data_IF_280893777677
#
_entry.id   IF_280893777677
#
_cell.length_a   1.000
_cell.length_b   1.000
_cell.length_c   1.000
_cell.angle_alpha   90.00
_cell.angle_beta   90.00
_cell.angle_gamma   90.00
#
_symmetry.space_group_name_H-M   'P 1'
#
loop_
_entity.id
_entity.type
_entity.pdbx_description
1 polymer ?
#
# COMPACT_ATOMS: atom_id res chain seq x y z
N UNK A 1 2.57 -21.02 2.70
CA UNK A 1 3.75 -20.50 1.27
C UNK A 1 4.41 -21.38 1.14
N UNK A 2 4.05 -21.39 -0.24
CA UNK A 2 4.89 -22.34 -0.88
C UNK A 2 6.47 -21.77 -1.21
N UNK A 3 7.61 -22.86 -1.41
CA UNK A 3 9.13 -22.71 -2.18
C UNK A 3 9.44 -23.01 -2.67
N UNK A 4 9.69 -23.25 -3.94
CA UNK A 4 10.63 -23.82 -5.13
C UNK A 4 12.28 -24.11 -4.80
N UNK A 5 12.34 -25.09 -4.76
CA UNK A 5 13.16 -25.87 -4.44
C UNK A 5 14.16 -26.08 -5.51
N UNK A 6 15.49 -25.62 -6.11
CA UNK A 6 16.41 -26.10 -7.14
C UNK A 6 16.30 -27.39 -7.46
N UNK A 7 16.16 -27.71 -9.02
CA UNK A 7 15.60 -28.80 -9.62
C UNK A 7 16.78 -29.45 -10.25
N UNK A 8 17.75 -28.52 -10.26
CA UNK A 8 19.34 -28.94 -10.77
C UNK A 8 19.08 -28.72 -12.26
N UNK A 9 19.57 -29.78 -12.84
CA UNK A 9 19.50 -29.72 -14.44
C UNK A 9 18.19 -29.88 -15.21
N UNK A 10 17.02 -30.21 -14.40
CA UNK A 10 15.98 -30.10 -14.55
C UNK A 10 15.26 -28.38 -14.64
N UNK A 11 15.94 -27.35 -14.24
CA UNK A 11 15.16 -26.24 -13.54
C UNK A 11 15.10 -25.16 -14.71
N UNK A 12 15.40 -25.68 -15.65
CA UNK A 12 15.59 -24.89 -17.51
C UNK A 12 13.82 -24.87 -17.38
N UNK A 13 13.40 -25.78 -18.00
CA UNK A 13 12.11 -26.23 -18.54
C UNK A 13 10.84 -25.75 -17.28
N UNK A 14 10.83 -25.25 -16.14
CA UNK A 14 10.49 -24.81 -15.24
C UNK A 14 10.63 -23.08 -15.22
N UNK A 15 11.52 -22.85 -15.83
CA UNK A 15 11.50 -21.10 -15.88
C UNK A 15 10.46 -20.52 -16.30
N UNK A 16 10.09 -19.20 -16.02
CA UNK A 16 8.64 -18.08 -16.06
C UNK A 16 8.72 -18.20 -17.97
N UNK A 17 9.95 -17.88 -18.24
CA UNK A 17 9.82 -17.75 -19.84
C UNK A 17 9.60 -19.12 -20.24
N UNK A 18 10.25 -20.35 -20.09
CA UNK A 18 9.82 -21.18 -21.09
C UNK A 18 8.32 -22.02 -20.44
N UNK A 19 7.71 -21.32 -19.28
CA UNK A 19 6.12 -21.68 -18.98
C UNK A 19 5.38 -20.91 -19.52
N UNK A 20 5.64 -19.63 -20.34
CA UNK A 20 4.88 -18.53 -21.24
C UNK A 20 4.37 -17.66 -20.17
N UNK A 21 4.95 -17.88 -18.68
CA UNK A 21 4.78 -16.62 -17.72
C UNK A 21 4.79 -15.14 -18.46
N UNK A 22 3.87 -14.26 -18.48
CA UNK A 22 4.64 -12.72 -19.25
C UNK A 22 4.44 -11.69 -18.30
N UNK A 23 4.51 -12.25 -16.93
CA UNK A 23 3.77 -11.27 -15.74
C UNK A 23 5.94 -11.51 -15.01
N UNK A 24 6.42 -10.12 -14.21
CA UNK A 24 7.33 -10.18 -13.86
C UNK A 24 7.35 -11.38 -12.52
N UNK A 25 8.40 -12.43 -12.50
CA UNK A 25 8.04 -13.65 -11.95
C UNK A 25 8.89 -13.27 -10.37
N UNK A 26 7.82 -13.92 -9.40
CA UNK A 26 8.13 -13.41 -7.86
C UNK A 26 9.69 -13.36 -6.95
N UNK A 27 10.54 -14.28 -8.06
CA UNK A 27 11.72 -14.58 -7.65
C UNK A 27 12.51 -13.71 -9.04
N UNK A 28 13.13 -12.61 -9.28
CA UNK A 28 13.40 -12.29 -10.53
C UNK A 28 14.87 -12.81 -10.79
N UNK A 29 15.46 -13.19 -9.91
CA UNK A 29 16.89 -14.04 -10.35
C UNK A 29 16.31 -15.77 -10.84
N UNK A 30 16.67 -16.21 -11.73
CA UNK A 30 16.55 -17.50 -12.20
C UNK A 30 17.81 -18.50 -11.68
N UNK A 31 17.72 -19.76 -10.71
CA UNK A 31 18.93 -20.19 -10.09
C UNK A 31 18.76 -19.84 -8.25
N UNK A 32 17.94 -18.78 -8.07
CA UNK A 32 17.90 -18.61 -6.75
C UNK A 32 16.66 -19.20 -5.81
N UNK A 33 16.97 -20.60 -6.35
CA UNK A 33 16.23 -21.40 -5.55
C UNK A 33 16.82 -22.15 -4.32
N UNK A 34 16.09 -21.64 -2.88
CA UNK A 34 16.88 -22.53 -1.78
C UNK A 34 17.71 -23.98 -1.98
N UNK A 35 18.78 -24.17 -1.75
CA UNK A 35 19.82 -25.46 -1.97
C UNK A 35 19.24 -26.21 -0.93
N UNK A 36 19.17 -27.46 -1.14
CA UNK A 36 18.25 -28.07 0.15
C UNK A 36 19.46 -28.75 0.37
N UNK A 37 19.75 -27.98 1.62
CA UNK A 37 20.41 -28.83 2.71
C UNK A 37 20.56 -29.71 4.35
N UNK A 38 21.39 -30.37 4.01
CA UNK A 38 20.98 -31.85 4.90
C UNK A 38 21.06 -31.32 6.18
N UNK A 39 19.73 -31.05 6.99
CA UNK A 39 19.94 -30.52 8.34
C UNK A 39 20.40 -31.66 9.15
N UNK A 40 21.55 -31.63 10.26
CA UNK A 40 21.72 -32.50 11.05
C UNK A 40 21.15 -32.78 12.33
N UNK A 41 20.30 -31.76 13.11
CA UNK A 41 19.63 -31.29 13.93
C UNK A 41 18.58 -32.54 13.65
N UNK A 42 17.78 -32.47 14.75
CA UNK A 42 16.17 -32.94 15.26
C UNK A 42 15.18 -31.94 15.50
N UNK A 43 13.85 -32.24 14.29
CA UNK A 43 13.36 -31.71 14.53
C UNK A 43 12.57 -31.19 15.96
N UNK A 44 12.38 -29.65 16.24
CA UNK A 44 11.94 -29.28 17.49
C UNK A 44 9.91 -29.01 17.35
N UNK A 45 8.96 -28.86 18.02
CA UNK A 45 7.80 -28.62 17.90
C UNK A 45 7.77 -26.98 18.17
N UNK A 46 7.09 -26.04 17.33
CA UNK A 46 7.01 -24.75 17.39
C UNK A 46 5.75 -24.61 17.42
N UNK A 47 4.95 -25.14 17.52
CA UNK A 47 3.28 -25.14 17.84
C UNK A 47 2.56 -26.04 18.23
N UNK A 48 1.79 -25.61 19.66
CA UNK A 48 0.53 -26.19 20.54
C UNK A 48 -0.17 -26.78 19.46
N UNK A 49 -0.58 -28.55 20.20
CA UNK A 49 -1.57 -29.47 19.07
C UNK A 49 -3.20 -28.61 18.61
N UNK A 50 -3.55 -27.35 18.94
CA UNK A 50 -4.42 -26.36 18.38
C UNK A 50 -3.90 -25.25 17.02
N UNK A 51 -2.79 -25.75 16.75
CA UNK A 51 -1.72 -24.73 15.31
C UNK A 51 -1.17 -23.83 16.01
N UNK A 52 -1.56 -23.04 17.29
CA UNK A 52 -0.95 -21.73 17.70
C UNK A 52 0.88 -21.97 18.12
N UNK A 53 1.40 -21.03 17.85
CA UNK A 53 2.75 -20.79 17.63
C UNK A 53 2.82 -20.62 19.74
N UNK A 54 3.90 -21.23 19.83
CA UNK A 54 4.25 -21.12 21.51
C UNK A 54 4.56 -20.42 21.88
N UNK A 55 4.24 -19.73 22.85
CA UNK A 55 5.17 -18.62 23.47
C UNK A 55 6.59 -17.96 23.68
N UNK A 56 7.05 -17.53 23.12
CA UNK A 56 8.72 -16.82 23.17
C UNK A 56 9.74 -17.24 21.66
N UNK A 57 8.75 -18.31 20.97
CA UNK A 57 8.93 -18.12 19.67
C UNK A 57 9.08 -17.07 18.83
N UNK A 58 9.67 -16.20 17.82
CA UNK A 58 10.11 -15.29 17.12
C UNK A 58 8.72 -15.33 16.10
N UNK A 59 7.64 -14.31 15.97
CA UNK A 59 6.65 -14.93 14.73
C UNK A 59 6.91 -13.22 14.32
N UNK A 60 6.52 -13.59 12.92
CA UNK A 60 6.23 -12.68 11.37
C UNK A 60 5.77 -11.47 12.32
N UNK A 61 5.63 -10.25 12.53
CA UNK A 61 4.91 -8.86 12.97
C UNK A 61 4.07 -8.63 11.59
N UNK A 62 4.52 -9.46 10.10
CA UNK A 62 3.68 -9.30 9.00
C UNK A 62 2.34 -10.25 8.76
N UNK A 63 0.79 -9.34 8.63
CA UNK A 63 -0.12 -10.06 8.57
C UNK A 63 -0.04 -11.52 7.77
N UNK A 64 -0.61 -12.84 7.93
CA UNK A 64 -0.95 -13.86 7.35
C UNK A 64 -1.37 -13.92 6.15
N UNK A 65 -2.17 -12.78 5.90
CA UNK A 65 -2.92 -12.38 5.42
C UNK A 65 -2.80 -11.50 3.78
N UNK A 66 -1.23 -10.98 4.18
CA UNK A 66 -0.96 -10.24 3.69
C UNK A 66 -0.91 -8.25 3.94
N UNK A 67 -0.45 -7.67 2.86
CA UNK A 67 0.10 -6.13 3.26
C UNK A 67 -1.85 -5.73 2.96
N UNK A 68 -2.59 -6.21 2.75
CA UNK A 68 -3.88 -5.90 2.32
C UNK A 68 -4.54 -4.26 3.41
N UNK A 69 -4.17 -3.37 2.42
CA UNK A 69 -4.76 -2.01 3.20
C UNK A 69 -5.88 -1.83 2.18
N UNK A 70 -7.04 -1.60 3.15
CA UNK A 70 -8.16 -1.17 2.72
C UNK A 70 -8.51 -0.42 1.99
N UNK A 71 -9.27 -0.03 1.11
CA UNK A 71 -9.29 1.27 0.28
C UNK A 71 -9.34 2.40 1.21
N UNK A 72 -10.21 2.76 2.04
CA UNK A 72 -9.73 4.01 2.44
C UNK A 72 -8.89 3.82 2.93
N UNK A 73 -7.72 2.84 3.80
CA UNK A 73 -6.80 2.79 4.71
C UNK A 73 -5.43 3.29 3.78
N UNK A 74 -5.28 3.53 2.12
CA UNK A 74 -4.19 3.68 1.63
C UNK A 74 -4.08 5.07 2.01
N UNK A 75 -2.55 5.32 2.10
CA UNK A 75 -2.01 6.34 2.09
C UNK A 75 -2.21 7.24 0.52
N UNK A 76 -2.35 8.65 0.75
CA UNK A 76 -2.59 9.71 -0.22
C UNK A 76 -1.76 9.27 -1.84
N UNK A 77 -0.47 8.83 -1.16
CA UNK A 77 0.33 8.57 -2.25
C UNK A 77 1.08 6.95 -2.12
N UNK A 78 1.11 6.24 -3.22
CA UNK A 78 1.84 4.56 -2.79
C UNK A 78 2.80 5.00 -3.36
N UNK A 79 4.09 4.62 -2.44
CA UNK A 79 5.12 4.90 -2.95
C UNK A 79 5.54 3.61 -3.79
N UNK A 80 6.23 3.52 -4.93
CA UNK A 80 5.98 2.98 -6.17
C UNK A 80 6.44 3.04 -6.94
N UNK A 81 7.28 2.74 -8.28
CA UNK A 81 7.78 3.30 -9.62
C UNK A 81 7.16 4.59 -9.77
N UNK A 82 8.05 5.71 -10.00
CA UNK A 82 7.43 6.81 -10.65
C UNK A 82 7.48 7.00 -11.85
N UNK A 83 5.86 6.37 -11.88
CA UNK A 83 4.98 6.20 -14.01
C UNK A 83 5.01 7.87 -13.97
N UNK A 84 5.97 8.66 -14.97
CA UNK A 84 5.64 9.74 -15.62
C UNK A 84 3.92 10.01 -16.29
N UNK A 85 3.07 10.29 -15.65
CA UNK A 85 1.47 10.14 -16.51
C UNK A 85 1.95 11.55 -17.21
N UNK A 86 1.67 11.04 -18.70
CA UNK A 86 1.93 12.02 -19.50
C UNK A 86 0.71 13.16 -19.19
N UNK A 87 -0.30 12.72 -19.24
CA UNK A 87 -2.07 13.78 -19.10
C UNK A 87 -2.06 13.70 -17.71
N UNK A 88 -1.39 13.64 -16.61
CA UNK A 88 -1.40 14.19 -15.11
C UNK A 88 -0.82 15.56 -15.14
N UNK A 89 -1.85 16.42 -14.22
CA UNK A 89 -1.20 17.49 -13.77
C UNK A 89 -0.16 17.96 -13.05
N UNK A 90 0.58 18.48 -13.58
CA UNK A 90 2.07 18.82 -12.73
C UNK A 90 1.65 19.54 -11.49
N UNK A 91 2.74 19.26 -10.56
CA UNK A 91 2.81 19.81 -9.21
C UNK A 91 2.20 21.37 -8.76
N UNK A 92 3.09 21.92 -9.27
CA UNK A 92 2.87 23.55 -9.41
C UNK A 92 1.26 23.61 -9.66
N UNK A 93 0.65 22.82 -10.84
CA UNK A 93 -0.63 23.52 -11.09
C UNK A 93 -2.03 22.72 -10.13
N UNK A 94 -1.66 21.90 -9.71
CA UNK A 94 -2.27 21.32 -8.81
C UNK A 94 -1.85 21.76 -7.04
N UNK A 95 -1.15 22.58 -6.96
CA UNK A 95 -0.91 23.47 -5.89
C UNK A 95 -1.83 25.09 -6.22
N UNK A 96 -1.80 25.42 -7.28
CA UNK A 96 -2.24 26.98 -7.70
C UNK A 96 -3.70 26.83 -7.54
N UNK A 97 -4.00 25.53 -8.07
CA UNK A 97 -5.85 25.28 -8.08
C UNK A 97 -6.26 25.20 -6.34
N UNK A 98 -5.36 24.49 -5.68
CA UNK A 98 -5.61 24.30 -3.96
C UNK A 98 -5.66 25.69 -3.40
N UNK A 99 -4.67 26.18 -3.87
CA UNK A 99 -4.65 28.23 -3.42
C UNK A 99 -6.12 28.58 -3.73
N UNK A 100 -5.95 28.97 -5.38
CA UNK A 100 -7.58 29.29 -5.86
C UNK A 100 -8.57 28.80 -4.82
N UNK A 101 -8.89 27.58 -4.98
CA UNK A 101 -10.25 26.87 -4.17
C UNK A 101 -10.00 27.24 -2.37
N UNK A 102 -9.09 26.86 -1.83
CA UNK A 102 -8.78 27.99 -0.04
C UNK A 102 -9.00 29.43 -0.64
N UNK A 103 -8.77 30.24 -0.98
CA UNK A 103 -9.62 31.35 -1.36
C UNK A 103 -10.82 31.54 -1.70
N UNK A 104 -11.34 31.23 -2.33
CA UNK A 104 -12.71 31.20 -2.56
C UNK A 104 -13.94 30.50 -1.85
N UNK A 105 -13.26 29.56 -0.73
CA UNK A 105 -13.81 29.25 0.55
C UNK A 105 -13.75 30.14 1.62
N UNK A 106 -12.90 30.51 1.63
CA UNK A 106 -12.90 32.28 2.27
C UNK A 106 -13.90 33.10 2.21
N UNK A 107 -13.69 33.27 1.04
CA UNK A 107 -14.59 34.51 0.49
C UNK A 107 -16.01 34.37 0.84
N UNK A 108 -16.30 33.14 0.85
CA UNK A 108 -17.42 32.74 0.87
C UNK A 108 -18.20 32.89 2.40
N UNK A 109 -16.69 32.27 3.42
CA UNK A 109 -17.46 32.23 4.22
C UNK A 109 -17.25 33.65 4.95
N UNK A 110 -16.59 34.84 4.75
CA UNK A 110 -16.65 36.24 4.61
C UNK A 110 -17.78 36.42 4.50
N UNK A 111 -18.60 36.34 3.57
CA UNK A 111 -19.50 36.69 2.70
C UNK A 111 -20.92 36.01 3.85
N UNK A 112 -21.01 34.55 4.30
CA UNK A 112 -21.79 34.00 4.89
C UNK A 112 -21.99 34.95 6.28
N UNK A 113 -20.57 35.43 7.02
CA UNK A 113 -20.34 36.50 8.17
C UNK A 113 -21.13 37.19 8.15
N UNK A 114 -21.09 37.92 6.68
CA UNK A 114 -21.42 39.45 6.43
C UNK A 114 -22.90 39.44 6.72
N UNK A 115 -23.52 38.79 5.39
CA UNK A 115 -24.36 38.16 5.50
C UNK A 115 -25.81 38.03 6.89
N UNK A 116 -25.08 37.63 7.68
CA UNK A 116 -25.73 36.87 8.81
C UNK A 116 -25.41 38.12 10.06
N UNK A 117 -24.54 38.95 10.01
CA UNK A 117 -24.11 40.63 10.43
C UNK A 117 -25.35 41.17 9.85
N UNK A 118 -25.76 41.50 8.45
CA UNK A 118 -26.78 42.15 8.01
C UNK A 118 -28.01 41.73 8.74
N UNK A 119 -28.28 40.90 8.87
CA UNK A 119 -29.51 40.12 8.83
C UNK A 119 -30.05 40.24 10.27
N UNK A 120 -28.81 40.45 11.17
CA UNK A 120 -29.06 40.79 12.62
C UNK A 120 -28.97 42.42 12.94
N UNK A 121 -28.22 43.26 12.20
CA UNK A 121 -28.78 44.41 12.42
C UNK A 121 -30.02 44.70 12.03
N UNK A 122 -30.77 44.93 10.77
CA UNK A 122 -31.97 44.64 10.46
C UNK A 122 -33.01 44.64 11.58
N UNK A 123 -32.78 43.46 12.22
CA UNK A 123 -33.66 42.68 13.14
C UNK A 123 -33.67 44.20 14.56
N UNK A 124 -32.78 44.74 14.75
CA UNK A 124 -32.77 45.45 16.20
C UNK A 124 -32.76 46.87 15.69
N UNK A 125 -32.86 47.64 14.13
CA UNK A 125 -33.30 48.45 13.75
C UNK A 125 -35.05 48.54 14.03
N UNK A 126 -36.09 47.25 13.93
CA UNK A 126 -37.26 47.63 13.40
C UNK A 126 -38.17 47.31 15.20
N UNK A 127 -37.51 47.81 16.58
CA UNK A 127 -37.80 48.13 17.40
C UNK A 127 -37.63 49.32 18.52
#
# INVERSE_FOLDING_TARGET
MSRNYSASQYEKSFSPKVLQMHQVPKDPQPGVHPKATMSLNASSFVANERGHILPGIPKSKRSPFGEFVGTWDLPKKIPGPYHVHPMGRTEKNFNALCSQRDQTIQEMEKARVYAKEESFVHRTSDK
#
